data_IF_637609012604
#
_entry.id   IF_637609012604
#
_cell.length_a   1.000
_cell.length_b   1.000
_cell.length_c   1.000
_cell.angle_alpha   90.00
_cell.angle_beta   90.00
_cell.angle_gamma   90.00
#
_symmetry.space_group_name_H-M   'P 1'
#
loop_
_entity.id
_entity.type
_entity.pdbx_description
1 polymer ?
#
# COMPACT_ATOMS: atom_id res chain seq x y z
N UNK A 1 43.25 -24.30 -20.10
CA UNK A 1 44.02 -22.98 -20.35
C UNK A 1 45.34 -23.80 -19.83
N UNK A 2 46.67 -23.75 -20.73
CA UNK A 2 47.54 -23.84 -19.79
C UNK A 2 48.91 -22.73 -19.76
N UNK A 3 48.60 -21.67 -18.55
CA UNK A 3 49.07 -20.72 -17.39
C UNK A 3 50.43 -20.53 -17.54
N UNK A 4 50.91 -21.98 -17.18
CA UNK A 4 52.55 -21.92 -17.12
C UNK A 4 53.61 -21.39 -18.05
N UNK A 5 54.60 -20.55 -17.50
CA UNK A 5 55.40 -20.00 -18.53
C UNK A 5 54.89 -18.09 -18.74
N UNK A 6 53.92 -18.30 -18.76
CA UNK A 6 52.85 -16.79 -19.05
C UNK A 6 53.87 -15.55 -18.54
N UNK A 7 53.71 -14.51 -19.00
CA UNK A 7 54.03 -12.86 -18.09
C UNK A 7 52.55 -12.51 -17.93
N UNK A 8 52.45 -11.83 -16.47
CA UNK A 8 51.51 -11.58 -15.87
C UNK A 8 51.99 -10.21 -15.13
N UNK A 9 51.13 -9.09 -14.76
CA UNK A 9 51.51 -8.12 -14.18
C UNK A 9 50.35 -7.85 -12.54
N UNK A 10 51.33 -8.03 -11.72
CA UNK A 10 50.39 -7.86 -10.70
C UNK A 10 50.05 -6.05 -9.92
N UNK A 11 49.47 -5.53 -9.68
CA UNK A 11 49.27 -4.22 -9.46
C UNK A 11 50.22 -3.32 -8.46
N UNK A 12 50.74 -4.63 -7.69
CA UNK A 12 51.71 -4.04 -6.46
C UNK A 12 53.26 -4.51 -6.66
N UNK A 13 53.37 -5.86 -7.34
CA UNK A 13 54.48 -6.43 -7.62
C UNK A 13 55.36 -6.49 -9.16
N UNK A 14 54.64 -5.84 -10.05
CA UNK A 14 54.93 -5.25 -10.82
C UNK A 14 55.08 -6.37 -12.20
N UNK A 15 55.65 -7.13 -12.63
CA UNK A 15 55.96 -8.11 -13.71
C UNK A 15 56.16 -9.49 -13.05
N UNK A 16 55.54 -10.58 -13.26
CA UNK A 16 55.41 -11.95 -12.82
C UNK A 16 55.55 -12.91 -13.71
N UNK A 17 55.96 -13.71 -13.81
CA UNK A 17 56.19 -14.92 -14.47
C UNK A 17 55.38 -16.06 -13.82
N UNK A 18 54.51 -17.09 -14.34
CA UNK A 18 53.51 -17.98 -13.73
C UNK A 18 54.59 -18.88 -14.06
N UNK A 19 54.55 -19.96 -12.63
CA UNK A 19 55.42 -21.21 -12.69
C UNK A 19 54.73 -22.43 -12.55
N UNK A 20 53.47 -22.21 -11.92
CA UNK A 20 52.29 -23.30 -11.86
C UNK A 20 51.19 -23.10 -11.79
N UNK A 21 50.14 -24.02 -12.40
CA UNK A 21 48.63 -24.02 -12.47
C UNK A 21 48.37 -24.95 -11.72
N UNK A 22 47.87 -25.21 -10.68
CA UNK A 22 47.22 -26.61 -10.00
C UNK A 22 46.66 -26.42 -8.83
N UNK A 23 45.48 -27.05 -8.85
CA UNK A 23 44.54 -27.20 -7.71
C UNK A 23 43.48 -25.34 -7.74
N UNK A 24 43.44 -25.26 -8.84
CA UNK A 24 42.57 -23.59 -8.97
C UNK A 24 43.76 -22.86 -7.90
N UNK A 25 45.16 -22.51 -8.29
CA UNK A 25 45.62 -21.84 -7.42
C UNK A 25 46.71 -21.71 -8.49
N UNK A 26 47.40 -20.18 -8.60
CA UNK A 26 48.73 -19.73 -9.85
C UNK A 26 49.68 -19.23 -8.83
N UNK A 27 50.82 -19.76 -9.01
CA UNK A 27 51.52 -19.78 -8.10
C UNK A 27 52.71 -18.97 -9.11
N UNK A 28 53.11 -17.41 -8.85
CA UNK A 28 53.80 -16.61 -9.62
C UNK A 28 55.28 -16.08 -9.07
N UNK A 29 56.27 -15.75 -9.59
CA UNK A 29 57.26 -15.74 -9.47
C UNK A 29 57.44 -14.05 -9.59
N UNK A 30 57.67 -13.22 -9.09
CA UNK A 30 58.43 -11.99 -9.33
C UNK A 30 60.03 -11.35 -8.42
N UNK A 31 60.50 -11.41 -9.33
CA UNK A 31 61.87 -11.50 -9.11
C UNK A 31 62.90 -12.87 -8.66
N UNK A 32 62.62 -12.84 -8.07
CA UNK A 32 63.04 -13.64 -6.64
C UNK A 32 61.75 -14.62 -5.72
N UNK A 33 60.61 -13.55 -5.35
CA UNK A 33 59.87 -13.90 -4.74
C UNK A 33 58.86 -14.65 -5.26
N UNK A 34 58.29 -15.70 -4.61
CA UNK A 34 57.27 -16.68 -5.44
C UNK A 34 56.05 -16.35 -4.42
N UNK A 35 54.82 -15.87 -4.85
CA UNK A 35 53.38 -16.13 -4.63
C UNK A 35 52.35 -16.59 -5.55
N UNK A 36 51.49 -16.84 -4.09
CA UNK A 36 50.09 -17.56 -4.73
C UNK A 36 48.83 -16.67 -5.25
N UNK A 37 47.69 -17.25 -5.84
CA UNK A 37 47.21 -16.51 -6.24
C UNK A 37 45.80 -17.45 -6.55
N UNK A 38 44.92 -16.92 -6.15
CA UNK A 38 43.14 -18.14 -6.18
C UNK A 38 43.01 -17.51 -8.26
N UNK A 39 42.35 -18.66 -8.87
CA UNK A 39 42.54 -18.57 -10.67
C UNK A 39 41.16 -19.14 -10.32
N UNK A 40 40.02 -18.68 -11.03
CA UNK A 40 40.36 -17.32 -11.72
C UNK A 40 40.55 -15.97 -11.15
N UNK A 41 39.99 -15.66 -10.07
CA UNK A 41 39.16 -14.70 -9.47
C UNK A 41 40.70 -13.38 -9.34
N UNK A 42 41.92 -13.99 -8.78
CA UNK A 42 42.79 -13.13 -8.68
C UNK A 42 42.81 -11.58 -9.69
N UNK A 43 42.24 -12.54 -11.17
CA UNK A 43 42.55 -11.52 -12.45
C UNK A 43 41.33 -10.50 -12.44
N UNK A 44 40.84 -10.38 -11.63
CA UNK A 44 39.55 -9.19 -11.22
C UNK A 44 40.51 -8.17 -10.79
N UNK A 45 41.07 -8.33 -9.78
CA UNK A 45 41.43 -7.81 -8.66
C UNK A 45 43.34 -7.30 -8.72
N UNK A 46 43.87 -8.14 -9.17
CA UNK A 46 45.07 -7.95 -8.58
C UNK A 46 46.28 -8.83 -9.78
N UNK A 47 46.11 -9.63 -10.76
CA UNK A 47 46.52 -9.90 -11.58
C UNK A 47 46.17 -9.16 -13.26
N UNK A 48 46.60 -8.93 -13.95
CA UNK A 48 46.39 -8.88 -15.73
C UNK A 48 47.56 -9.86 -16.64
N UNK A 49 46.89 -10.39 -17.37
CA UNK A 49 47.91 -11.30 -18.31
C UNK A 49 48.23 -10.27 -19.49
N UNK A 50 49.62 -10.22 -19.39
CA UNK A 50 50.15 -9.12 -21.18
C UNK A 50 49.54 -9.77 -22.06
N UNK A 51 49.69 -11.10 -22.36
CA UNK A 51 48.93 -11.32 -23.56
C UNK A 51 47.70 -11.20 -23.86
N UNK A 52 47.12 -10.23 -24.94
CA UNK A 52 45.46 -9.93 -24.69
C UNK A 52 44.77 -10.93 -25.27
N UNK A 53 45.26 -12.44 -25.78
CA UNK A 53 43.82 -13.34 -26.19
C UNK A 53 44.13 -13.89 -25.12
N UNK A 54 45.01 -13.85 -24.06
CA UNK A 54 44.75 -14.80 -22.83
C UNK A 54 44.27 -14.02 -21.89
N UNK A 55 44.42 -13.11 -21.66
CA UNK A 55 43.73 -11.56 -20.89
C UNK A 55 41.87 -11.52 -21.36
N UNK A 56 42.14 -11.59 -22.44
CA UNK A 56 40.25 -11.76 -23.00
C UNK A 56 39.73 -13.22 -22.72
N UNK A 57 40.50 -14.22 -22.95
CA UNK A 57 39.79 -15.60 -22.64
C UNK A 57 39.43 -15.77 -20.70
N UNK A 58 40.47 -15.50 -20.02
CA UNK A 58 40.84 -15.16 -18.42
C UNK A 58 39.71 -13.88 -18.24
N UNK A 59 39.15 -13.12 -18.79
CA UNK A 59 37.85 -12.65 -18.54
C UNK A 59 36.51 -13.01 -18.74
N UNK A 60 36.18 -13.80 -20.24
CA UNK A 60 34.97 -14.59 -20.27
C UNK A 60 34.94 -15.90 -19.42
N UNK A 61 36.02 -16.40 -18.76
CA UNK A 61 36.33 -17.09 -17.87
C UNK A 61 35.51 -17.03 -16.15
N UNK A 62 36.30 -15.96 -16.01
CA UNK A 62 35.47 -14.78 -14.70
C UNK A 62 34.09 -14.39 -14.86
N UNK A 63 34.26 -14.14 -15.90
CA UNK A 63 32.39 -13.60 -16.41
C UNK A 63 31.61 -14.82 -16.24
N UNK A 64 31.41 -15.84 -16.74
CA UNK A 64 30.60 -17.05 -16.61
C UNK A 64 30.72 -17.92 -15.16
N UNK A 65 32.00 -17.56 -14.62
CA UNK A 65 31.75 -18.02 -13.30
C UNK A 65 30.97 -16.92 -12.32
N UNK A 66 31.13 -16.20 -12.65
CA UNK A 66 30.14 -15.24 -12.01
C UNK A 66 28.66 -15.34 -12.67
N UNK A 67 28.09 -15.52 -13.80
CA UNK A 67 26.90 -15.59 -14.40
C UNK A 67 26.32 -17.33 -13.43
N UNK A 68 27.27 -18.04 -13.47
CA UNK A 68 26.93 -19.41 -12.72
C UNK A 68 26.59 -19.23 -10.84
N UNK A 69 27.46 -18.50 -10.84
CA UNK A 69 26.97 -17.99 -9.24
C UNK A 69 26.33 -17.42 -9.12
N UNK A 70 26.01 -16.29 -9.56
CA UNK A 70 24.72 -15.28 -9.65
C UNK A 70 23.25 -16.47 -9.90
N UNK A 71 23.32 -17.50 -10.95
CA UNK A 71 21.81 -18.48 -11.36
C UNK A 71 22.14 -19.43 -10.13
N UNK A 72 23.02 -19.98 -9.24
CA UNK A 72 23.17 -20.90 -8.08
C UNK A 72 22.62 -19.95 -6.76
N UNK A 73 22.96 -19.00 -6.70
CA UNK A 73 22.30 -18.25 -5.41
C UNK A 73 21.11 -17.86 -5.55
N UNK A 74 20.29 -17.60 -6.72
CA UNK A 74 19.11 -17.43 -7.31
C UNK A 74 18.35 -18.75 -6.86
N UNK A 75 18.87 -19.68 -7.44
CA UNK A 75 18.20 -20.61 -7.66
C UNK A 75 18.22 -21.33 -5.32
N UNK A 76 19.12 -20.53 -4.89
CA UNK A 76 19.11 -21.10 -3.30
C UNK A 76 18.33 -20.30 -2.88
N UNK A 77 18.60 -19.06 -3.61
CA UNK A 77 17.13 -18.39 -2.41
C UNK A 77 16.06 -18.40 -2.38
N UNK A 78 15.46 -19.17 -4.09
CA UNK A 78 14.20 -19.59 -4.26
C UNK A 78 13.93 -20.58 -3.69
N UNK A 79 14.64 -21.84 -3.54
CA UNK A 79 14.51 -23.26 -2.51
C UNK A 79 14.50 -22.99 -0.95
N UNK A 80 14.87 -21.52 -0.79
CA UNK A 80 14.56 -20.98 0.67
C UNK A 80 13.72 -20.62 1.22
N UNK A 81 13.07 -19.62 -0.32
CA UNK A 81 12.14 -18.96 -0.07
C UNK A 81 10.82 -20.12 0.11
N UNK A 82 10.72 -21.22 -0.71
CA UNK A 82 9.59 -22.45 -0.96
C UNK A 82 10.04 -22.91 0.39
N UNK A 83 11.22 -23.43 0.99
CA UNK A 83 10.68 -23.88 2.42
C UNK A 83 10.41 -23.39 3.76
N UNK A 84 10.73 -21.97 3.24
CA UNK A 84 10.36 -20.79 4.51
C UNK A 84 8.45 -21.11 4.59
N UNK A 85 8.14 -20.90 3.38
CA UNK A 85 6.91 -21.22 2.76
C UNK A 85 6.31 -22.30 3.59
N UNK A 86 6.88 -23.24 3.17
CA UNK A 86 6.36 -24.85 3.35
C UNK A 86 6.60 -24.93 4.94
N UNK A 87 7.33 -24.65 5.76
CA UNK A 87 7.39 -24.83 7.28
C UNK A 87 6.44 -23.33 8.19
N UNK A 88 6.20 -22.26 7.10
CA UNK A 88 5.23 -21.39 7.77
C UNK A 88 3.90 -21.66 7.82
N UNK A 89 3.58 -23.09 6.56
CA UNK A 89 1.86 -23.76 6.38
C UNK A 89 2.33 -24.65 7.66
N UNK A 90 3.40 -25.49 7.77
CA UNK A 90 3.59 -26.60 8.58
C UNK A 90 3.39 -26.39 10.12
N UNK A 91 3.64 -24.84 10.43
CA UNK A 91 3.84 -24.04 12.09
C UNK A 91 1.94 -24.02 12.25
N UNK A 92 1.18 -23.80 10.89
CA UNK A 92 0.34 -23.44 11.39
C UNK A 92 -0.62 -24.73 11.85
N UNK A 93 -0.67 -25.35 12.89
CA UNK A 93 -1.40 -26.37 13.74
C UNK A 93 -2.19 -25.40 14.02
N UNK A 94 -3.92 -25.75 13.47
CA UNK A 94 -4.81 -24.84 13.67
C UNK A 94 -5.50 -25.39 15.36
N UNK A 95 -4.91 -25.10 16.58
CA UNK A 95 -5.22 -25.18 17.70
C UNK A 95 -6.51 -23.77 16.83
N UNK A 96 -8.03 -24.25 16.94
CA UNK A 96 -9.07 -24.02 16.60
C UNK A 96 -8.96 -22.86 17.39
N UNK A 97 -8.39 -21.12 17.23
CA UNK A 97 -9.02 -20.69 17.99
C UNK A 97 -10.07 -20.44 18.14
N UNK A 98 -10.76 -20.33 19.59
CA UNK A 98 -12.25 -19.80 20.01
C UNK A 98 -12.45 -18.54 19.09
N UNK A 99 -13.30 -19.07 18.10
CA UNK A 99 -13.54 -17.58 16.88
C UNK A 99 -14.43 -16.55 17.97
N UNK A 100 -13.38 -15.45 18.02
CA UNK A 100 -14.12 -14.50 18.95
C UNK A 100 -15.24 -13.64 17.97
N UNK A 101 -16.12 -14.35 18.38
CA UNK A 101 -17.37 -13.50 17.72
C UNK A 101 -17.67 -11.86 18.55
N UNK A 102 -16.83 -11.05 17.03
CA UNK A 102 -16.84 -9.70 17.66
C UNK A 102 -18.38 -9.25 17.31
N UNK A 103 -18.80 -8.33 18.46
CA UNK A 103 -19.77 -7.61 18.35
C UNK A 103 -19.76 -6.71 16.51
N UNK A 104 -21.20 -6.63 15.92
CA UNK A 104 -21.34 -6.19 14.31
C UNK A 104 -21.19 -4.29 15.26
N UNK A 105 -20.33 -3.58 13.67
CA UNK A 105 -20.03 -2.49 14.30
C UNK A 105 -20.55 -1.86 12.77
N UNK A 106 -20.51 -0.39 12.62
CA UNK A 106 -19.94 0.46 11.51
C UNK A 106 -18.65 0.42 11.04
N UNK A 107 -18.42 1.03 9.64
CA UNK A 107 -16.96 1.31 10.05
C UNK A 107 -16.64 2.99 9.53
N UNK A 108 -15.78 3.90 9.61
CA UNK A 108 -15.08 4.85 8.81
C UNK A 108 -13.70 4.75 8.57
N UNK A 109 -13.43 5.08 7.04
CA UNK A 109 -12.27 5.00 6.65
C UNK A 109 -11.61 6.07 6.72
N UNK A 110 -10.40 6.62 6.30
CA UNK A 110 -9.80 7.53 6.38
C UNK A 110 -8.82 7.32 5.09
N UNK A 111 -9.72 8.08 3.91
CA UNK A 111 -9.16 7.86 2.60
C UNK A 111 -8.16 9.02 2.47
N UNK A 112 -6.88 8.81 1.81
CA UNK A 112 -6.17 9.99 0.93
C UNK A 112 -6.87 10.74 0.06
N UNK A 113 -6.43 12.27 0.38
CA UNK A 113 -7.36 13.03 -0.85
C UNK A 113 -7.14 12.95 -2.08
N UNK A 114 -8.36 12.40 -2.73
CA UNK A 114 -8.22 12.15 -4.01
C UNK A 114 -9.47 13.05 -4.83
N UNK A 115 -8.63 13.74 -6.09
CA UNK A 115 -9.53 15.50 -6.36
C UNK A 115 -9.68 14.80 -8.13
N UNK A 116 -9.92 13.12 -8.19
CA UNK A 116 -9.96 12.81 -10.03
C UNK A 116 -11.56 12.74 -10.06
N UNK A 117 -11.81 13.41 -11.07
CA UNK A 117 -13.35 14.10 -11.14
C UNK A 117 -13.91 14.55 -10.51
N UNK A 118 -13.30 15.65 -10.18
CA UNK A 118 -13.88 16.73 -8.99
C UNK A 118 -14.80 17.52 -10.27
N UNK A 119 -16.01 18.20 -9.69
CA UNK A 119 -17.00 19.04 -10.09
C UNK A 119 -17.62 19.77 -9.14
N UNK A 120 -18.41 20.98 -9.80
CA UNK A 120 -18.69 21.68 -8.73
C UNK A 120 -20.28 20.58 -7.81
N UNK A 121 -20.67 19.16 -8.66
CA UNK A 121 -21.41 18.73 -7.95
C UNK A 121 -20.93 17.39 -7.07
N UNK A 122 -19.65 17.06 -7.48
CA UNK A 122 -18.41 16.39 -6.75
C UNK A 122 -17.35 16.36 -6.62
N UNK A 123 -16.62 16.18 -5.19
CA UNK A 123 -15.72 16.19 -4.16
C UNK A 123 -14.11 15.49 -5.06
N UNK A 124 -14.38 14.30 -5.87
CA UNK A 124 -12.92 13.30 -6.07
C UNK A 124 -13.24 12.34 -6.24
N UNK A 125 -12.89 11.28 -6.56
CA UNK A 125 -12.60 10.07 -6.23
C UNK A 125 -13.34 9.30 -7.05
N UNK A 126 -13.49 9.62 -8.19
CA UNK A 126 -13.97 8.90 -9.89
C UNK A 126 -12.99 8.93 -10.57
N UNK A 127 -11.68 9.52 -10.56
CA UNK A 127 -10.06 9.47 -11.31
C UNK A 127 -9.09 9.56 -10.80
N UNK A 128 -7.95 10.02 -11.97
CA UNK A 128 -7.00 10.19 -11.46
C UNK A 128 -6.54 11.48 -11.03
N UNK A 129 -5.96 11.58 -9.57
CA UNK A 129 -5.65 12.99 -9.18
C UNK A 129 -5.16 13.66 -9.79
N UNK A 130 -5.43 15.54 -9.65
CA UNK A 130 -4.31 16.22 -10.61
C UNK A 130 -2.97 16.20 -10.33
N UNK A 131 -2.01 16.70 -10.80
CA UNK A 131 -0.73 17.13 -10.71
C UNK A 131 -0.22 17.84 -9.46
N UNK A 132 -1.42 18.74 -9.07
CA UNK A 132 -1.08 19.08 -7.68
C UNK A 132 -1.22 18.24 -6.56
N UNK A 133 -2.20 17.73 -6.51
CA UNK A 133 -3.00 16.56 -5.84
C UNK A 133 -1.80 15.37 -5.76
N UNK A 134 -1.05 14.95 -6.85
CA UNK A 134 -0.14 13.57 -6.68
C UNK A 134 0.95 14.40 -6.07
N UNK A 135 1.74 16.04 -6.31
CA UNK A 135 2.27 16.00 -5.65
C UNK A 135 2.21 16.45 -4.34
N UNK A 136 1.47 16.63 -4.15
CA UNK A 136 0.88 16.61 -2.30
C UNK A 136 1.07 15.67 -1.60
N UNK A 137 0.52 14.57 -2.47
CA UNK A 137 0.22 13.23 -1.87
C UNK A 137 1.60 12.66 -1.14
N UNK A 138 2.53 12.73 -3.05
CA UNK A 138 4.33 12.15 -2.73
C UNK A 138 4.90 13.21 -1.67
N UNK A 139 4.98 13.95 -2.21
CA UNK A 139 6.01 15.28 -1.49
C UNK A 139 5.98 15.85 -0.16
N UNK A 140 4.47 16.15 0.04
CA UNK A 140 4.40 16.83 1.46
C UNK A 140 3.65 15.47 2.50
N UNK A 141 3.07 14.96 1.96
CA UNK A 141 2.29 13.89 2.67
C UNK A 141 3.06 12.66 2.80
N UNK A 142 3.65 11.96 1.51
CA UNK A 142 4.68 10.69 1.30
C UNK A 142 3.50 9.56 2.09
N UNK A 143 2.00 9.43 1.32
CA UNK A 143 1.25 8.97 2.02
C UNK A 143 2.04 7.12 1.18
N UNK A 144 1.99 6.38 1.05
CA UNK A 144 2.51 5.35 1.39
C UNK A 144 2.18 4.61 0.02
N UNK A 145 1.22 4.04 -0.66
CA UNK A 145 0.86 3.86 -1.90
C UNK A 145 1.08 4.80 -2.79
N UNK A 146 1.00 6.27 -2.91
CA UNK A 146 1.20 7.61 -3.72
C UNK A 146 2.67 7.45 -4.22
N UNK A 147 3.68 7.44 -2.93
CA UNK A 147 5.04 7.14 -2.57
C UNK A 147 5.92 5.59 -3.36
N UNK A 148 4.65 5.00 -3.21
CA UNK A 148 5.87 3.93 -3.66
C UNK A 148 5.96 3.78 -5.51
N UNK A 149 7.06 2.91 -5.52
CA UNK A 149 7.58 3.03 -6.86
C UNK A 149 6.60 2.10 -8.17
N UNK A 150 5.52 1.30 -7.40
CA UNK A 150 4.28 1.06 -8.00
C UNK A 150 3.44 1.21 -8.06
N UNK A 151 3.16 2.88 -7.73
CA UNK A 151 2.06 3.74 -8.15
C UNK A 151 2.54 4.23 -9.12
N UNK A 152 0.72 4.20 -9.93
CA UNK A 152 1.15 4.97 -11.61
C UNK A 152 1.20 6.85 -11.14
N UNK A 153 0.66 7.04 -10.41
CA UNK A 153 1.13 8.56 -9.73
C UNK A 153 2.51 8.77 -9.81
N UNK A 154 3.18 7.66 -8.84
CA UNK A 154 4.48 8.01 -8.45
C UNK A 154 5.74 8.47 -9.73
N UNK A 155 5.34 6.85 -10.68
CA UNK A 155 5.56 6.81 -12.00
C UNK A 155 5.85 7.74 -13.21
N UNK A 156 4.24 8.35 -12.91
CA UNK A 156 4.26 9.91 -13.73
C UNK A 156 4.76 10.91 -13.12
N UNK A 157 5.32 11.06 -11.53
CA UNK A 157 5.88 11.79 -11.04
C UNK A 157 7.06 11.75 -11.62
N UNK A 158 8.27 10.58 -11.29
CA UNK A 158 9.44 10.38 -11.39
C UNK A 158 9.45 10.41 -13.02
N UNK A 159 8.44 11.14 -13.95
CA UNK A 159 9.05 10.99 -15.45
C UNK A 159 8.77 9.62 -15.99
N UNK A 160 8.42 8.79 -15.32
CA UNK A 160 8.53 7.52 -16.04
C UNK A 160 7.36 6.93 -17.19
N UNK A 161 6.13 7.31 -16.65
CA UNK A 161 4.88 7.85 -17.79
C UNK A 161 5.62 9.58 -17.96
N UNK A 162 5.33 9.15 -19.40
CA UNK A 162 5.71 10.56 -19.91
C UNK A 162 4.75 11.56 -20.31
N UNK A 163 3.30 11.53 -19.62
CA UNK A 163 2.54 12.21 -19.89
C UNK A 163 1.15 12.42 -18.64
N UNK A 164 0.55 12.88 -18.62
CA UNK A 164 -0.84 12.93 -17.86
C UNK A 164 -2.38 12.21 -18.30
N UNK A 165 -1.77 12.73 -19.43
CA UNK A 165 -2.44 11.50 -20.72
C UNK A 165 -2.49 10.06 -20.97
N UNK A 166 -1.07 9.87 -20.27
CA UNK A 166 -0.67 8.47 -20.45
C UNK A 166 -1.28 8.04 -19.02
N UNK A 167 -1.29 8.47 -17.87
CA UNK A 167 -1.80 8.51 -16.97
C UNK A 167 -2.91 7.93 -16.87
N UNK A 168 -3.50 8.85 -17.36
CA UNK A 168 -5.38 8.52 -17.40
C UNK A 168 -5.79 7.00 -18.36
N UNK A 169 -5.26 6.77 -19.04
CA UNK A 169 -5.04 5.69 -20.58
C UNK A 169 -4.63 4.59 -19.35
N UNK A 170 -4.00 4.36 -18.29
CA UNK A 170 -3.48 3.51 -17.46
C UNK A 170 -5.02 3.37 -16.22
N UNK A 171 -5.21 4.26 -16.07
CA UNK A 171 -6.72 4.37 -15.16
C UNK A 171 -7.88 3.87 -15.86
N UNK A 172 -8.18 4.07 -17.31
CA UNK A 172 -9.09 3.83 -18.04
C UNK A 172 -8.81 2.35 -18.46
N UNK A 173 -7.84 1.55 -18.81
CA UNK A 173 -7.65 0.26 -19.14
C UNK A 173 -7.62 -0.80 -17.71
N UNK A 174 -7.17 -0.27 -17.03
CA UNK A 174 -6.93 -0.93 -16.18
C UNK A 174 -7.75 -0.54 -14.21
N UNK A 175 -8.33 0.31 -14.73
CA UNK A 175 -9.45 0.55 -14.11
C UNK A 175 -9.48 1.14 -12.84
N UNK A 176 -8.34 1.38 -12.09
CA UNK A 176 -7.63 2.14 -10.98
C UNK A 176 -6.32 2.20 -10.79
N UNK A 177 -6.07 3.60 -10.29
CA UNK A 177 -4.66 3.49 -10.26
C UNK A 177 -4.24 3.46 -8.79
N UNK A 178 -5.36 3.85 -7.98
CA UNK A 178 -4.87 3.33 -6.65
C UNK A 178 -6.58 3.57 -5.63
N UNK A 179 -6.81 2.94 -4.52
CA UNK A 179 -8.14 2.44 -3.90
C UNK A 179 -8.68 3.81 -4.33
N UNK A 180 -8.44 5.06 -3.81
CA UNK A 180 -9.46 6.36 -3.65
C UNK A 180 -9.81 6.57 -5.37
N UNK A 181 -8.72 6.36 -6.35
CA UNK A 181 -9.38 6.50 -7.87
C UNK A 181 -10.33 6.18 -8.21
N UNK A 182 -11.00 4.63 -7.66
CA UNK A 182 -12.31 4.33 -8.66
C UNK A 182 -13.32 4.05 -7.09
N UNK A 183 -13.11 4.24 -5.91
CA UNK A 183 -13.94 4.48 -4.45
C UNK A 183 -15.08 4.54 -4.84
N UNK A 184 -15.71 6.05 -5.48
CA UNK A 184 -17.16 6.25 -5.59
C UNK A 184 -17.80 5.20 -6.82
N UNK A 185 -16.77 5.01 -8.06
CA UNK A 185 -17.24 4.47 -8.96
C UNK A 185 -17.72 3.16 -8.91
N UNK A 186 -17.02 2.24 -8.02
CA UNK A 186 -16.88 0.94 -7.20
C UNK A 186 -17.55 0.55 -5.94
N UNK A 187 -17.91 2.07 -5.51
CA UNK A 187 -18.81 2.02 -3.92
C UNK A 187 -17.79 0.55 -3.14
N UNK A 188 -16.55 0.65 -3.07
CA UNK A 188 -15.66 -0.17 -2.32
C UNK A 188 -14.60 0.56 -1.63
N UNK A 189 -14.41 0.10 -0.40
CA UNK A 189 -13.69 0.06 0.66
C UNK A 189 -12.56 -0.77 1.67
N UNK A 190 -11.13 -0.64 1.22
CA UNK A 190 -10.44 -1.92 1.44
C UNK A 190 -9.79 -1.45 2.77
N UNK A 191 -9.22 -2.56 3.46
CA UNK A 191 -8.89 -2.62 5.13
C UNK A 191 -7.44 -1.45 4.66
N UNK A 192 -6.82 -2.09 3.60
CA UNK A 192 -5.38 -1.60 3.06
C UNK A 192 -4.39 -2.92 3.83
N UNK A 193 -3.06 -2.38 3.59
CA UNK A 193 -1.70 -3.34 4.02
C UNK A 193 -0.83 -2.78 4.78
N UNK A 194 -0.55 -3.77 5.69
CA UNK A 194 0.38 -2.90 6.86
C UNK A 194 1.69 -2.53 6.24
N UNK A 195 2.43 -1.17 6.40
CA UNK A 195 3.14 -0.69 5.87
C UNK A 195 4.33 -0.77 6.93
N UNK A 196 4.33 -0.88 8.36
CA UNK A 196 5.23 -0.61 9.03
C UNK A 196 5.38 -1.43 10.30
N UNK A 197 6.40 -1.52 10.91
CA UNK A 197 6.53 -2.54 12.12
C UNK A 197 6.79 -4.24 11.47
N UNK A 198 6.29 -4.62 12.69
CA UNK A 198 7.13 -6.50 12.07
C UNK A 198 6.16 -7.09 11.59
N UNK A 199 4.45 -6.24 11.34
CA UNK A 199 3.56 -6.87 10.47
C UNK A 199 3.70 -6.01 8.89
N UNK A 200 4.81 -5.44 8.85
CA UNK A 200 4.89 -4.97 7.52
C UNK A 200 4.45 -6.44 5.97
N UNK A 201 3.94 -5.62 5.32
CA UNK A 201 3.48 -6.72 3.71
C UNK A 201 1.81 -6.85 4.58
N UNK A 202 1.69 -7.45 5.96
CA UNK A 202 0.21 -8.33 6.33
C UNK A 202 -0.69 -7.66 5.96
N UNK A 203 -2.13 -8.10 5.16
CA UNK A 203 -3.10 -7.28 4.83
C UNK A 203 -3.65 -7.13 6.35
N UNK A 204 -4.58 -6.10 6.22
CA UNK A 204 -5.40 -5.92 7.21
C UNK A 204 -6.67 -6.19 7.67
N UNK A 205 -7.43 -6.89 8.68
CA UNK A 205 -8.45 -7.55 8.56
C UNK A 205 -9.79 -6.47 8.83
N UNK A 206 -11.08 -6.80 8.69
CA UNK A 206 -12.21 -5.76 9.24
C UNK A 206 -13.24 -6.57 10.13
N UNK A 207 -12.36 -7.21 10.83
CA UNK A 207 -13.56 -7.94 12.01
C UNK A 207 -14.85 -7.72 12.59
N UNK A 208 -15.32 -6.59 12.45
CA UNK A 208 -16.30 -6.38 12.88
C UNK A 208 -17.73 -5.76 12.13
N UNK A 209 -17.40 -5.85 10.85
CA UNK A 209 -18.35 -5.15 9.40
C UNK A 209 -18.75 -6.59 9.28
N UNK A 210 -20.15 -6.37 9.00
CA UNK A 210 -21.01 -7.33 8.57
C UNK A 210 -21.88 -6.52 7.69
N UNK A 211 -22.68 -7.49 6.73
CA UNK A 211 -23.98 -6.93 6.05
C UNK A 211 -24.80 -6.29 7.01
N UNK A 212 -25.74 -4.82 5.94
CA UNK A 212 -25.82 -4.00 7.35
C UNK A 212 -25.37 -2.97 7.72
N UNK A 213 -23.75 -2.98 8.07
CA UNK A 213 -23.01 -2.04 8.41
C UNK A 213 -23.13 -0.55 7.36
N UNK A 214 -22.94 0.68 8.40
CA UNK A 214 -22.71 1.24 7.54
C UNK A 214 -21.05 1.73 7.07
N UNK A 215 -20.94 2.14 5.82
CA UNK A 215 -19.58 2.44 5.53
C UNK A 215 -19.62 3.87 5.57
N UNK A 216 -18.38 4.57 6.13
CA UNK A 216 -18.32 6.03 5.83
C UNK A 216 -17.08 6.03 5.37
N UNK A 217 -17.12 6.83 4.77
CA UNK A 217 -16.11 7.60 4.30
C UNK A 217 -15.80 8.75 4.17
N UNK A 218 -14.34 8.96 5.13
CA UNK A 218 -13.85 10.11 5.47
C UNK A 218 -12.54 10.45 4.60
N UNK A 219 -12.55 12.16 4.32
CA UNK A 219 -10.67 12.54 3.67
C UNK A 219 -10.83 14.29 4.28
N UNK A 220 -9.91 14.79 3.82
CA UNK A 220 -9.83 15.78 4.22
C UNK A 220 -8.63 16.71 3.10
N UNK A 221 -9.41 18.02 2.86
CA UNK A 221 -8.59 18.52 2.16
C UNK A 221 -7.01 18.94 2.38
N UNK A 222 -6.07 18.91 1.06
CA UNK A 222 -4.64 19.30 1.48
C UNK A 222 -4.44 20.50 2.16
N UNK A 223 -3.68 20.34 3.27
CA UNK A 223 -3.27 21.33 4.35
C UNK A 223 -4.50 21.63 5.46
N UNK A 224 -5.76 20.82 4.90
CA UNK A 224 -6.66 21.07 6.39
C UNK A 224 -6.10 20.77 7.69
N UNK A 225 -6.16 20.73 8.70
CA UNK A 225 -6.03 20.45 10.31
C UNK A 225 -7.00 19.27 10.50
N UNK A 226 -6.66 18.15 11.16
CA UNK A 226 -7.12 16.56 11.49
C UNK A 226 -8.69 17.05 11.68
N UNK A 227 -9.07 17.90 12.46
CA UNK A 227 -10.58 18.85 12.56
C UNK A 227 -11.58 19.22 11.98
N UNK A 228 -10.79 19.31 10.43
CA UNK A 228 -11.42 19.58 9.59
C UNK A 228 -11.61 18.04 8.36
N UNK A 229 -11.65 17.11 8.77
CA UNK A 229 -11.83 16.02 8.29
C UNK A 229 -13.36 15.72 8.46
N UNK A 230 -13.82 15.51 6.99
CA UNK A 230 -15.22 15.28 6.47
C UNK A 230 -15.56 14.51 5.99
N UNK A 231 -17.05 14.04 5.94
CA UNK A 231 -17.47 12.77 5.32
C UNK A 231 -17.74 12.88 3.97
N UNK A 232 -17.26 12.61 3.12
CA UNK A 232 -17.76 12.79 1.40
C UNK A 232 -18.92 11.62 0.99
N UNK A 233 -18.74 10.52 1.69
CA UNK A 233 -20.09 9.63 1.00
C UNK A 233 -20.33 8.34 1.93
N UNK A 234 -20.89 7.99 1.96
CA UNK A 234 -21.90 6.83 2.61
C UNK A 234 -22.53 5.89 2.40
N UNK A 235 -22.68 4.94 2.30
CA UNK A 235 -23.33 3.69 1.87
C UNK A 235 -23.25 2.13 2.76
N UNK A 236 -24.49 1.50 3.06
CA UNK A 236 -24.66 0.39 3.21
C UNK A 236 -24.19 -0.62 2.50
N UNK A 237 -23.53 -1.38 3.39
CA UNK A 237 -22.21 -2.37 3.16
C UNK A 237 -23.24 -3.84 3.03
N UNK A 238 -23.35 -4.46 1.65
CA UNK A 238 -24.63 -5.59 1.22
C UNK A 238 -23.07 -7.24 0.65
N UNK A 239 -21.82 -6.33 0.79
CA UNK A 239 -20.95 -7.20 -0.03
C UNK A 239 -19.53 -6.84 1.21
N UNK A 240 -19.23 -8.06 1.69
CA UNK A 240 -18.26 -7.62 2.42
C UNK A 240 -16.83 -9.05 2.86
N UNK A 241 -15.61 -8.95 2.60
CA UNK A 241 -15.00 -10.12 2.83
C UNK A 241 -13.83 -9.28 4.65
N UNK A 242 -13.65 -9.94 5.42
CA UNK A 242 -12.98 -10.21 6.91
C UNK A 242 -11.61 -9.85 6.41
N UNK A 243 -11.00 -10.32 5.25
CA UNK A 243 -9.49 -10.56 5.24
C UNK A 243 -9.14 -11.31 5.66
N UNK A 244 -8.11 -12.62 5.20
CA UNK A 244 -7.11 -13.33 5.16
C UNK A 244 -5.71 -13.26 5.53
N UNK A 245 -4.79 -14.47 5.30
CA UNK A 245 -3.73 -14.33 5.68
C UNK A 245 -2.77 -13.75 4.09
N UNK A 246 -3.51 -13.33 3.23
CA UNK A 246 -3.56 -13.35 1.94
C UNK A 246 -3.92 -12.39 1.14
N UNK A 247 -5.03 -12.09 1.39
CA UNK A 247 -5.40 -10.87 1.11
C UNK A 247 -6.47 -9.98 2.01
N UNK A 248 -6.72 -9.06 1.94
CA UNK A 248 -7.19 -8.02 2.74
C UNK A 248 -8.99 -7.99 2.60
N UNK A 249 -9.24 -7.42 3.94
CA UNK A 249 -10.56 -7.16 3.68
C UNK A 249 -11.19 -6.04 3.16
N UNK A 250 -12.61 -6.13 2.89
CA UNK A 250 -13.44 -5.29 1.69
C UNK A 250 -14.59 -5.01 2.53
N UNK A 251 -14.98 -3.99 2.22
CA UNK A 251 -16.89 -3.73 1.73
C UNK A 251 -16.97 -2.56 0.76
N UNK A 252 -18.15 -3.57 0.35
CA UNK A 252 -18.54 -2.85 -1.17
C UNK A 252 -20.36 -2.79 -1.07
N UNK A 253 -20.63 -2.08 -2.15
CA UNK A 253 -22.38 -2.21 -2.00
C UNK A 253 -22.78 -2.12 -3.86
N UNK A 254 -23.99 -2.94 -4.18
CA UNK A 254 -24.31 -2.60 -4.71
C UNK A 254 -25.77 -1.98 -4.71
N UNK A 255 -26.33 -2.02 -3.52
CA UNK A 255 -27.75 -1.26 -2.90
C UNK A 255 -27.75 0.03 -3.52
N UNK A 256 -29.17 0.06 -3.53
CA UNK A 256 -29.48 1.73 -3.64
C UNK A 256 -29.38 2.80 -2.48
N UNK A 257 -29.10 1.81 -1.60
CA UNK A 257 -28.39 2.87 -0.11
C UNK A 257 -27.06 3.38 -0.05
N UNK A 258 -27.03 4.43 -1.18
CA UNK A 258 -25.79 5.03 -1.17
C UNK A 258 -25.88 6.45 -1.61
N UNK A 259 -25.05 6.85 -1.15
CA UNK A 259 -24.87 8.96 -0.86
C UNK A 259 -23.86 9.46 -0.88
N UNK A 260 -23.71 9.91 -2.31
CA UNK A 260 -22.31 10.90 -2.49
C UNK A 260 -22.54 12.48 -2.09
N UNK A 261 -21.48 12.99 -1.07
CA UNK A 261 -22.11 14.44 -1.13
C UNK A 261 -20.98 15.68 -1.61
N UNK A 262 -22.06 16.59 -1.81
CA UNK A 262 -21.22 17.61 -2.92
C UNK A 262 -20.50 17.93 -1.89
N UNK A 263 -19.80 19.23 -2.14
CA UNK A 263 -18.92 19.72 -1.99
C UNK A 263 -18.97 20.92 -1.10
N UNK A 264 -19.75 20.86 -1.22
CA UNK A 264 -20.66 22.58 0.11
C UNK A 264 -21.15 21.26 0.92
N UNK A 265 -22.02 20.41 0.90
CA UNK A 265 -22.77 19.57 2.14
C UNK A 265 -21.33 18.98 2.74
N UNK A 266 -20.72 18.52 2.09
CA UNK A 266 -19.47 17.83 3.09
C UNK A 266 -19.04 18.16 4.08
N UNK A 267 -18.95 19.32 3.82
CA UNK A 267 -17.90 20.69 4.62
C UNK A 267 -18.75 20.68 5.75
N UNK A 268 -20.00 20.68 6.15
CA UNK A 268 -21.13 20.61 7.00
C UNK A 268 -20.75 18.94 7.93
N UNK A 269 -20.53 18.22 7.24
CA UNK A 269 -20.23 17.02 7.60
C UNK A 269 -19.25 16.09 8.43
N UNK A 270 -18.56 17.31 9.26
CA UNK A 270 -17.00 16.99 9.92
C UNK A 270 -17.10 15.78 10.91
N UNK A 271 -16.75 15.07 10.61
CA UNK A 271 -16.36 13.74 11.00
C UNK A 271 -15.93 13.55 12.31
N UNK A 272 -15.60 14.04 12.90
CA UNK A 272 -15.25 14.94 14.30
C UNK A 272 -16.30 15.04 15.43
N UNK A 273 -17.30 15.26 14.80
CA UNK A 273 -18.76 15.25 15.14
C UNK A 273 -19.12 14.42 16.05
N UNK A 274 -18.97 13.30 15.01
CA UNK A 274 -19.47 11.93 15.78
C UNK A 274 -18.96 10.84 16.74
N UNK A 275 -17.19 11.18 16.38
CA UNK A 275 -16.79 9.74 16.84
C UNK A 275 -15.26 10.54 17.28
N UNK A 276 -14.72 10.10 18.73
CA UNK A 276 -14.27 10.46 19.65
C UNK A 276 -13.55 9.33 19.82
N UNK A 277 -12.43 8.78 20.47
CA UNK A 277 -11.37 7.77 20.46
C UNK A 277 -11.97 7.31 22.19
N UNK A 278 -12.27 6.89 22.22
CA UNK A 278 -13.09 5.37 23.52
C UNK A 278 -12.13 6.34 24.92
N UNK A 279 -10.96 5.88 24.47
CA UNK A 279 -9.32 6.10 25.62
C UNK A 279 -8.86 7.60 25.30
N UNK A 280 -9.28 8.47 24.44
CA UNK A 280 -9.10 9.79 24.23
C UNK A 280 -9.43 10.85 24.17
N UNK A 281 -11.14 10.77 24.53
CA UNK A 281 -12.23 11.45 23.84
C UNK A 281 -12.35 12.53 23.27
N UNK A 282 -11.65 13.78 23.73
CA UNK A 282 -11.48 15.13 23.28
C UNK A 282 -10.18 15.35 22.48
N UNK A 283 -9.33 14.02 22.11
CA UNK A 283 -8.18 13.60 21.30
C UNK A 283 -8.89 14.11 19.49
N UNK A 284 -8.69 14.78 18.69
CA UNK A 284 -8.69 14.83 17.64
C UNK A 284 -7.56 14.66 16.66
N UNK A 285 -7.68 13.03 16.89
CA UNK A 285 -6.27 12.29 15.91
C UNK A 285 -6.73 10.92 15.51
N UNK A 286 -6.83 10.64 14.18
CA UNK A 286 -6.95 9.69 13.67
C UNK A 286 -6.00 8.59 13.56
N UNK A 287 -4.74 9.18 13.54
CA UNK A 287 -3.33 8.41 13.86
C UNK A 287 -2.80 7.48 12.64
N UNK A 288 -2.25 6.36 12.86
CA UNK A 288 -1.66 5.29 11.93
C UNK A 288 -2.93 4.73 11.24
N UNK A 289 -3.80 4.16 11.86
CA UNK A 289 -5.17 3.57 11.52
C UNK A 289 -6.00 3.87 10.00
N UNK A 290 -6.02 2.79 9.35
CA UNK A 290 -7.07 3.80 8.46
C UNK A 290 -8.51 3.33 8.40
N UNK A 291 -8.82 2.54 9.61
CA UNK A 291 -10.58 3.06 9.76
C UNK A 291 -10.69 2.82 10.84
N UNK A 292 -11.91 3.33 12.14
CA UNK A 292 -12.27 3.27 12.58
C UNK A 292 -13.48 2.37 12.84
N UNK A 293 -14.35 1.97 14.14
CA UNK A 293 -15.61 1.20 14.23
C UNK A 293 -16.33 2.30 14.92
N UNK A 294 -17.48 2.35 14.64
CA UNK A 294 -18.21 3.16 14.83
C UNK A 294 -19.50 2.12 15.43
N UNK A 295 -20.39 2.94 16.70
CA UNK A 295 -21.44 2.64 16.98
C UNK A 295 -22.50 2.51 16.18
N UNK A 296 -23.80 1.98 15.98
CA UNK A 296 -25.28 2.43 15.70
C UNK A 296 -25.87 3.68 15.98
N UNK A 297 -25.56 3.78 17.13
CA UNK A 297 -26.15 5.54 17.20
C UNK A 297 -25.17 6.57 16.42
N UNK A 298 -24.30 6.07 16.15
CA UNK A 298 -23.12 7.37 15.48
C UNK A 298 -23.06 6.95 14.45
N UNK A 299 -23.63 5.89 13.75
CA UNK A 299 -23.91 5.64 12.20
C UNK A 299 -25.23 6.68 12.09
N UNK A 300 -26.62 6.26 12.54
CA UNK A 300 -28.03 7.01 12.75
C UNK A 300 -27.45 8.49 12.86
N UNK A 301 -26.81 8.95 13.85
CA UNK A 301 -26.53 10.35 13.75
C UNK A 301 -25.84 11.28 12.30
N UNK A 302 -24.77 10.11 11.70
CA UNK A 302 -24.81 10.44 10.57
C UNK A 302 -26.06 10.46 9.34
N UNK A 303 -26.57 9.39 9.15
CA UNK A 303 -27.59 9.28 8.62
C UNK A 303 -28.60 10.41 8.37
N UNK A 304 -29.30 11.02 9.94
CA UNK A 304 -29.76 11.68 10.17
C UNK A 304 -29.08 13.23 9.80
N UNK A 305 -28.23 13.50 9.93
CA UNK A 305 -27.72 15.00 9.33
C UNK A 305 -27.21 14.85 7.71
N UNK A 306 -27.34 13.57 7.13
CA UNK A 306 -27.30 13.68 5.58
C UNK A 306 -28.97 13.89 5.52
N UNK A 307 -30.03 13.40 6.12
CA UNK A 307 -31.35 13.61 5.32
C UNK A 307 -31.45 15.26 5.67
N UNK A 308 -30.91 15.54 6.71
CA UNK A 308 -31.28 17.62 7.16
C UNK A 308 -30.93 18.10 6.13
N UNK A 309 -29.03 17.83 5.45
CA UNK A 309 -28.54 18.37 4.41
C UNK A 309 -28.92 18.26 2.97
N UNK A 310 -29.49 17.21 2.90
CA UNK A 310 -30.43 17.07 1.53
C UNK A 310 -31.78 17.15 1.34
N UNK A 311 -32.26 18.06 2.35
CA UNK A 311 -33.41 18.34 2.07
C UNK A 311 -34.05 19.54 1.28
N UNK A 312 -34.78 19.16 0.62
CA UNK A 312 -34.67 20.14 -0.66
C UNK A 312 -34.09 19.82 -2.37
N UNK A 313 -33.54 18.80 -1.83
CA UNK A 313 -32.75 18.11 -2.60
C UNK A 313 -33.18 16.71 -3.59
N UNK A 314 -32.52 16.67 -4.91
CA UNK A 314 -33.23 15.40 -5.73
C UNK A 314 -32.97 14.04 -4.84
N UNK A 315 -31.96 14.21 -3.34
CA UNK A 315 -31.77 13.08 -3.01
C UNK A 315 -32.25 13.18 -1.66
N UNK A 316 -33.76 13.82 -1.05
CA UNK A 316 -34.01 14.03 -0.38
C UNK A 316 -34.56 12.51 0.35
N UNK A 317 -35.47 12.11 -0.62
CA UNK A 317 -36.32 10.90 -0.56
C UNK A 317 -35.18 9.80 -0.13
N UNK A 318 -34.23 9.53 -0.58
CA UNK A 318 -33.50 8.65 -0.62
C UNK A 318 -32.76 8.60 0.47
N UNK A 319 -32.32 9.45 1.13
CA UNK A 319 -31.68 10.10 2.54
C UNK A 319 -32.87 9.33 3.86
N UNK A 320 -33.85 10.06 3.56
CA UNK A 320 -34.92 9.94 4.19
C UNK A 320 -34.96 7.99 4.37
N UNK A 321 -35.04 7.56 3.38
CA UNK A 321 -35.40 6.13 3.17
C UNK A 321 -34.30 5.16 3.79
N UNK A 322 -33.06 6.18 3.40
CA UNK A 322 -31.52 5.34 3.78
C UNK A 322 -31.50 5.16 5.20
N UNK A 323 -32.10 6.07 6.33
CA UNK A 323 -31.85 6.84 8.09
C UNK A 323 -33.14 5.57 8.13
N UNK A 324 -34.37 5.44 7.64
CA UNK A 324 -35.61 4.81 8.37
C UNK A 324 -35.00 2.95 7.64
N UNK A 325 -34.34 2.94 6.89
CA UNK A 325 -33.86 1.20 6.49
C UNK A 325 -32.84 1.27 7.95
N UNK A 326 -31.56 1.74 7.45
CA UNK A 326 -30.84 1.46 8.83
C UNK A 326 -31.22 1.24 10.14
N UNK A 327 -32.21 2.59 10.41
CA UNK A 327 -33.14 2.28 11.43
C UNK A 327 -34.03 0.96 12.12
N UNK A 328 -34.48 0.76 11.38
CA UNK A 328 -35.10 -0.65 11.28
C UNK A 328 -34.56 -1.56 11.53
N UNK A 329 -33.38 -1.56 10.81
CA UNK A 329 -32.51 -3.18 10.57
C UNK A 329 -31.49 -2.80 12.27
N UNK A 330 -31.35 -1.79 12.61
CA UNK A 330 -30.37 -2.05 13.78
C UNK A 330 -31.01 -1.42 15.28
N UNK A 331 -32.15 -1.58 15.17
CA UNK A 331 -33.50 -1.42 16.18
C UNK A 331 -33.50 0.25 16.68
N UNK A 332 -33.23 0.99 15.79
CA UNK A 332 -32.89 2.55 16.61
C UNK A 332 -33.84 3.22 16.53
N UNK A 333 -34.51 3.63 17.37
CA UNK A 333 -35.76 4.64 17.24
C UNK A 333 -35.22 6.27 16.85
N UNK A 334 -35.68 6.49 15.47
CA UNK A 334 -35.26 7.78 14.61
C UNK A 334 -35.61 9.11 15.69
N UNK A 335 -36.46 9.26 16.62
CA UNK A 335 -36.65 10.29 17.26
C UNK A 335 -36.06 10.49 18.41
N UNK A 336 -35.40 9.10 18.92
CA UNK A 336 -34.72 9.03 20.11
C UNK A 336 -32.80 9.32 20.11
N UNK A 337 -32.53 9.78 18.20
CA UNK A 337 -31.12 9.56 17.95
C UNK A 337 -30.92 10.82 18.94
N UNK A 338 -29.49 10.53 19.73
CA UNK A 338 -28.88 11.24 20.32
C UNK A 338 -28.21 12.88 19.40
N UNK A 339 -28.13 13.76 20.22
CA UNK A 339 -27.25 14.71 19.95
C UNK A 339 -25.21 14.29 19.86
N UNK A 340 -25.05 15.08 18.74
CA UNK A 340 -23.07 14.98 18.39
C UNK A 340 -22.88 14.50 19.67
N UNK A 341 -22.05 13.87 19.67
CA UNK A 341 -21.16 13.88 21.20
C UNK A 341 -19.52 13.33 20.84
N UNK A 342 -19.07 13.35 19.17
CA UNK A 342 -18.07 13.60 18.73
C UNK A 342 -16.54 14.75 19.56
N UNK A 343 -15.74 14.07 19.49
CA UNK A 343 -14.55 14.97 19.65
C UNK A 343 -14.36 16.44 19.71
N UNK A 344 -14.98 16.79 18.92
CA UNK A 344 -15.45 18.16 18.90
C UNK A 344 -16.38 19.07 19.76
N UNK A 345 -17.57 18.42 20.01
CA UNK A 345 -18.37 18.53 21.62
C UNK A 345 -17.22 19.05 22.80
N UNK A 346 -15.81 18.62 22.88
CA UNK A 346 -15.65 19.11 23.86
C UNK A 346 -14.58 19.69 23.76
N UNK A 347 -14.81 20.89 22.78
CA UNK A 347 -13.47 22.06 22.70
C UNK A 347 -14.18 23.46 22.79
#
# INVERSE_FOLDING_TARGET
MNLAGQLVIHKTFGEGKVIDHTGGYLSVLFGESEKRFIYPDSFQVFLRAKDETLHTAIQNELAEAQAQKQLLQHEKDSVALLEREKVAEKRFVPTKPKERVYPRANIAFKCNYCNGGKSSERIGFHGVCSEAVIRYNIKEKNHVWCSSPDSPCRQYYDGMISSYSELEDVFNRDGSVCYESAMLRDWSAFAGITHTGENKGRPMKLKQVQINSLAVLTTRLPNEPEENRFIFAVFLVDDTYEGDAREEGYVSTTSRYKIEMMPNEAQKLRFWNYYSCPNAPDVVKFGSGLHRYLSDEQAAQILRDITAIKKGTAQEALAGEFLAHFSRVNGIDIEGIPQNGGALAFK
#
